data_IF_068466683322
#
_entry.id   IF_068466683322
#
_cell.length_a   1.000
_cell.length_b   1.000
_cell.length_c   1.000
_cell.angle_alpha   90.00
_cell.angle_beta   90.00
_cell.angle_gamma   90.00
#
_symmetry.space_group_name_H-M   'P 1'
#
loop_
_entity.id
_entity.type
_entity.pdbx_description
1 polymer ?
#
# COMPACT_ATOMS: atom_id res chain seq x y z
N UNK A 1 5.44 -16.53 -1.19
CA UNK A 1 3.94 -16.14 -1.14
C UNK A 1 3.97 -14.25 -0.82
N UNK A 2 2.05 -14.75 -1.17
CA UNK A 2 2.49 -13.25 -1.20
C UNK A 2 2.06 -12.29 0.26
N UNK A 3 2.64 -11.44 -0.01
CA UNK A 3 2.61 -10.60 1.18
C UNK A 3 1.15 -9.49 1.34
N UNK A 4 0.45 -9.59 1.97
CA UNK A 4 -0.87 -8.97 2.60
C UNK A 4 -0.25 -7.68 3.34
N UNK A 5 0.07 -6.60 3.12
CA UNK A 5 0.23 -5.44 4.15
C UNK A 5 -1.05 -4.30 4.31
N UNK A 6 -2.12 -4.70 5.09
CA UNK A 6 -3.12 -3.56 5.53
C UNK A 6 -3.16 -3.07 6.88
N UNK A 7 -4.39 -2.31 7.42
CA UNK A 7 -4.77 -2.01 8.55
C UNK A 7 -5.87 -2.85 8.91
N UNK A 8 -6.04 -3.12 9.88
CA UNK A 8 -7.40 -4.25 10.22
C UNK A 8 -8.47 -3.63 10.79
N UNK A 9 -8.41 -2.62 10.34
CA UNK A 9 -9.68 -1.54 11.33
C UNK A 9 -10.01 -0.79 9.92
N UNK A 10 -9.14 -0.71 8.73
CA UNK A 10 -9.72 -0.51 7.37
C UNK A 10 -11.03 -1.38 6.47
N UNK A 11 -11.70 -0.69 6.68
CA UNK A 11 -12.83 -1.41 5.54
C UNK A 11 -12.31 -2.25 4.24
N UNK A 12 -11.69 -1.38 3.77
CA UNK A 12 -11.20 -1.73 2.39
C UNK A 12 -10.12 -2.62 2.52
N UNK A 13 -9.29 -2.72 3.85
CA UNK A 13 -7.96 -3.62 3.88
C UNK A 13 -9.63 -5.16 4.39
N UNK A 14 -10.21 -5.13 4.86
CA UNK A 14 -10.66 -6.11 5.03
C UNK A 14 -11.77 -7.00 4.19
N UNK A 15 -12.27 -6.30 3.28
CA UNK A 15 -13.16 -7.30 1.69
C UNK A 15 -12.01 -7.52 0.96
N UNK A 16 -10.85 -6.63 1.21
CA UNK A 16 -9.58 -7.52 0.28
C UNK A 16 -9.22 -8.65 0.97
N UNK A 17 -8.90 -9.15 2.58
CA UNK A 17 -8.98 -10.19 3.30
C UNK A 17 -9.73 -11.46 2.89
N UNK A 18 -10.91 -10.81 3.02
CA UNK A 18 -12.04 -12.06 2.68
C UNK A 18 -12.29 -12.36 1.34
N UNK A 19 -11.68 -11.52 0.68
CA UNK A 19 -11.89 -12.14 -0.84
C UNK A 19 -10.44 -13.12 -0.80
N UNK A 20 -9.57 -12.50 -0.90
CA UNK A 20 -7.96 -13.95 -0.20
C UNK A 20 -8.81 -14.54 -0.06
N UNK A 21 -9.38 -14.60 1.44
CA UNK A 21 -9.58 -15.78 1.95
C UNK A 21 -10.78 -17.13 1.08
N UNK A 22 -11.26 -15.99 0.49
CA UNK A 22 -12.71 -16.85 -0.71
C UNK A 22 -12.20 -17.36 -1.30
N UNK A 23 -11.10 -16.47 -1.96
CA UNK A 23 -10.57 -17.45 -2.81
C UNK A 23 -9.42 -18.34 -2.30
N UNK A 24 -9.15 -18.44 -1.44
CA UNK A 24 -8.16 -19.44 -1.12
C UNK A 24 -6.37 -19.45 -1.54
N UNK A 25 -6.82 -18.19 -1.45
CA UNK A 25 -4.97 -17.61 -2.08
C UNK A 25 -4.48 -17.37 -0.45
N UNK A 26 -3.56 -17.81 0.21
CA UNK A 26 -2.03 -17.89 0.72
C UNK A 26 -1.41 -16.52 0.86
N UNK A 27 -1.56 -16.28 1.77
CA UNK A 27 -0.63 -14.61 2.29
C UNK A 27 -0.15 -14.89 3.30
N UNK A 28 1.09 -13.58 3.76
CA UNK A 28 1.27 -13.29 4.75
C UNK A 28 0.97 -12.05 5.30
N UNK A 29 0.15 -12.23 6.41
CA UNK A 29 -0.53 -10.71 7.04
C UNK A 29 0.48 -9.56 7.48
N UNK A 30 0.40 -8.35 7.56
CA UNK A 30 1.14 -7.70 8.38
C UNK A 30 0.35 -6.20 8.28
N UNK A 31 0.67 -5.99 9.77
CA UNK A 31 -0.19 -4.51 9.97
C UNK A 31 0.65 -3.39 9.44
N UNK A 32 -0.03 -2.82 9.16
CA UNK A 32 0.66 -1.68 8.19
C UNK A 32 0.93 -0.32 9.05
N UNK A 33 0.47 -0.54 10.72
CA UNK A 33 0.51 0.53 11.91
C UNK A 33 1.70 -0.10 12.38
N UNK A 34 1.80 -1.06 12.47
CA UNK A 34 3.03 -1.41 13.94
C UNK A 34 3.97 -2.10 13.23
N UNK A 35 3.90 -2.24 12.37
CA UNK A 35 4.66 -2.63 11.06
C UNK A 35 5.02 -2.22 9.80
N UNK A 36 5.33 -0.82 9.94
CA UNK A 36 4.63 0.12 8.96
C UNK A 36 6.36 -0.40 8.19
N UNK A 37 6.01 0.21 6.94
CA UNK A 37 7.44 -0.13 5.39
C UNK A 37 8.13 0.74 6.26
N UNK A 38 9.39 -0.18 5.45
CA UNK A 38 11.12 0.35 5.78
C UNK A 38 10.79 1.43 4.56
N UNK A 39 11.92 2.46 4.37
CA UNK A 39 12.44 3.36 3.11
C UNK A 39 12.54 1.76 1.97
N UNK A 40 13.76 1.20 2.17
CA UNK A 40 14.01 0.32 1.45
C UNK A 40 13.13 -0.45 0.85
N UNK A 41 12.22 -1.15 1.43
CA UNK A 41 10.82 -1.97 1.27
C UNK A 41 9.93 -1.11 0.10
N UNK A 42 9.74 -0.17 0.45
CA UNK A 42 8.84 1.46 0.07
C UNK A 42 9.54 1.43 -1.32
N UNK A 43 11.24 1.80 -1.60
CA UNK A 43 11.63 2.01 -3.00
C UNK A 43 11.55 0.73 -3.74
N UNK A 44 11.59 -0.40 -3.19
CA UNK A 44 11.57 -1.37 -4.06
C UNK A 44 10.42 -2.09 -4.65
N UNK A 45 9.19 -1.50 -3.83
CA UNK A 45 7.82 -2.20 -3.86
C UNK A 45 7.36 -0.65 -5.48
N UNK A 46 7.96 -0.07 -5.02
CA UNK A 46 7.20 1.34 -6.17
C UNK A 46 8.31 1.41 -7.60
N UNK A 47 9.20 0.57 -7.38
CA UNK A 47 9.99 -0.36 -8.59
C UNK A 47 9.21 -0.74 -9.37
N UNK A 48 9.01 -1.96 -8.44
CA UNK A 48 8.18 -3.05 -9.00
C UNK A 48 6.80 -2.69 -9.70
N UNK A 49 6.02 -1.50 -8.82
CA UNK A 49 4.88 -1.29 -9.23
C UNK A 49 4.51 -0.65 -10.40
N UNK A 50 5.90 -0.07 -11.16
CA UNK A 50 5.31 0.77 -12.61
C UNK A 50 4.39 2.15 -12.06
N UNK A 51 3.86 2.20 -11.02
CA UNK A 51 2.90 3.24 -10.41
C UNK A 51 3.47 4.61 -10.12
N UNK A 52 3.04 5.89 -10.68
CA UNK A 52 3.55 6.71 -10.34
C UNK A 52 3.65 6.89 -8.17
N UNK A 53 4.38 7.23 -7.90
CA UNK A 53 5.14 7.57 -6.29
C UNK A 53 3.41 7.91 -5.75
N UNK A 54 3.20 8.90 -6.10
CA UNK A 54 1.85 9.80 -5.27
C UNK A 54 0.64 8.40 -5.30
N UNK A 55 1.09 7.48 -5.67
CA UNK A 55 -0.81 6.56 -6.14
C UNK A 55 -0.48 5.37 -4.28
N UNK A 56 1.19 5.58 -4.04
CA UNK A 56 1.11 5.16 -2.49
C UNK A 56 0.50 6.09 -1.20
N UNK A 57 0.07 6.83 -1.96
CA UNK A 57 -0.25 7.72 -0.39
C UNK A 57 -1.23 7.34 -0.09
N UNK A 58 -2.34 7.25 1.23
CA UNK A 58 -3.43 6.87 1.56
C UNK A 58 -3.81 8.43 1.33
N UNK A 59 -4.40 8.76 0.30
CA UNK A 59 -5.04 9.93 -0.22
C UNK A 59 -6.48 10.84 0.74
N UNK A 60 -7.17 9.41 1.33
CA UNK A 60 -8.17 9.67 2.28
C UNK A 60 -8.05 9.20 3.20
N UNK A 61 -6.88 9.61 3.93
CA UNK A 61 -6.28 9.42 5.82
C UNK A 61 -6.28 10.86 6.14
N UNK A 62 -6.15 10.84 7.36
CA UNK A 62 -6.55 11.75 8.25
C UNK A 62 -5.24 12.30 8.46
N UNK A 63 -3.97 11.75 8.19
CA UNK A 63 -2.21 12.93 8.11
C UNK A 63 -2.14 13.35 6.77
N UNK A 64 -2.48 12.49 5.62
CA UNK A 64 -2.58 13.15 4.27
C UNK A 64 -3.32 14.59 4.50
N UNK A 65 -4.48 14.92 4.72
CA UNK A 65 -4.76 15.98 5.05
C UNK A 65 -4.26 16.99 6.06
N UNK A 66 -4.16 16.43 6.97
CA UNK A 66 -3.77 17.67 8.04
C UNK A 66 -2.05 18.18 7.86
N UNK A 67 -1.65 17.71 7.35
CA UNK A 67 -0.20 17.46 6.23
C UNK A 67 -0.41 17.95 5.26
N UNK A 68 -1.53 18.59 4.59
CA UNK A 68 -1.62 19.28 3.55
C UNK A 68 -0.79 19.09 2.14
N UNK A 69 -0.84 17.36 2.06
CA UNK A 69 0.00 16.86 1.16
C UNK A 69 -0.37 16.98 -0.30
N UNK A 70 -1.74 16.61 -0.77
CA UNK A 70 -2.22 17.55 -1.49
C UNK A 70 -1.72 18.62 -2.48
N UNK A 71 -1.18 19.75 -1.49
CA UNK A 71 -0.58 20.89 -2.19
C UNK A 71 0.80 20.35 -2.25
N UNK A 72 1.64 19.67 -1.19
CA UNK A 72 2.90 19.70 -0.86
C UNK A 72 3.59 18.63 -1.97
N UNK A 73 2.84 17.95 -2.43
CA UNK A 73 3.31 16.05 -2.93
C UNK A 73 3.79 16.68 -4.59
N UNK A 74 3.14 17.46 -5.28
CA UNK A 74 3.93 18.31 -6.24
C UNK A 74 5.16 18.57 -6.56
N UNK A 75 5.43 19.16 -5.09
CA UNK A 75 7.29 20.08 -5.27
C UNK A 75 7.74 18.87 -4.71
N UNK A 76 7.17 18.16 -3.78
CA UNK A 76 8.42 16.54 -3.64
C UNK A 76 9.35 15.54 -4.46
N UNK A 77 10.74 15.42 -4.29
CA UNK A 77 10.66 14.55 -5.06
C UNK A 77 10.85 13.23 -4.38
N UNK A 78 11.06 11.85 -5.91
CA UNK A 78 10.63 10.47 -5.14
C UNK A 78 11.32 10.29 -3.85
N UNK A 79 12.57 10.80 -3.42
CA UNK A 79 13.27 9.88 -2.50
C UNK A 79 12.62 11.17 -0.80
N UNK A 80 12.12 12.52 -0.96
CA UNK A 80 10.86 12.53 -0.19
C UNK A 80 10.05 12.23 0.07
N UNK A 81 9.37 12.13 -0.81
CA UNK A 81 8.37 11.13 -0.69
C UNK A 81 8.03 9.85 -0.24
N UNK A 82 9.50 8.63 -0.81
CA UNK A 82 9.70 7.85 0.33
C UNK A 82 9.72 7.71 1.92
N UNK A 83 10.91 8.64 1.86
CA UNK A 83 11.03 8.65 3.48
C UNK A 83 9.89 9.26 4.26
N UNK A 84 9.54 10.08 3.66
CA UNK A 84 7.72 10.64 3.89
C UNK A 84 6.65 9.67 4.67
N UNK A 85 6.79 8.44 3.60
CA UNK A 85 5.68 7.26 3.65
C UNK A 85 6.48 6.75 4.55
N UNK A 86 7.82 6.45 4.64
CA UNK A 86 8.27 5.83 5.97
C UNK A 86 8.20 6.10 7.58
N UNK A 87 7.64 7.00 7.68
CA UNK A 87 7.64 7.31 9.02
C UNK A 87 6.65 7.31 9.42
N UNK A 88 5.48 6.85 8.68
CA UNK A 88 4.38 6.33 9.55
C UNK A 88 3.32 5.53 8.19
N UNK A 89 3.01 4.40 8.68
CA UNK A 89 2.52 3.53 7.62
C UNK A 89 0.72 3.90 7.42
N UNK A 90 0.37 5.00 8.21
CA UNK A 90 -1.03 5.15 7.99
C UNK A 90 -0.45 6.45 6.77
N UNK A 91 0.09 6.83 6.14
CA UNK A 91 0.28 7.63 4.99
C UNK A 91 0.33 6.92 3.96
N UNK A 92 1.16 5.35 4.12
CA UNK A 92 0.64 4.86 2.92
C UNK A 92 -1.01 3.78 2.84
N UNK A 93 -0.92 4.21 0.91
CA UNK A 93 -2.00 3.31 0.26
C UNK A 93 -2.23 1.75 0.99
N UNK A 94 -3.40 1.76 1.46
CA UNK A 94 -3.69 -0.03 1.62
C UNK A 94 -5.11 -0.02 1.14
N UNK A 95 -4.88 -1.89 1.03
CA UNK A 95 -3.87 -2.81 1.25
C UNK A 95 -2.84 -2.48 0.17
N UNK A 96 -1.84 -3.41 0.37
CA UNK A 96 -0.40 -3.41 -0.80
C UNK A 96 -0.51 -4.92 -0.14
N UNK A 97 -0.64 -5.69 -1.67
CA UNK A 97 -0.07 -7.10 -2.08
C UNK A 97 1.18 -7.21 -2.93
N UNK A 98 1.80 -7.71 -2.13
CA UNK A 98 3.27 -7.73 -2.99
C UNK A 98 3.57 -9.27 -2.88
N UNK A 99 3.80 -9.77 -4.43
CA UNK A 99 3.99 -10.32 -4.83
C UNK A 99 5.66 -10.82 -5.49
N UNK A 100 6.00 -11.78 -5.67
CA UNK A 100 7.29 -11.99 -7.12
C UNK A 100 7.69 -10.69 -7.24
N UNK A 101 7.02 -10.61 -8.50
CA UNK A 101 7.18 -9.70 -9.34
C UNK A 101 5.87 -8.82 -10.43
N UNK A 102 5.28 -8.82 -8.62
CA UNK A 102 4.47 -7.29 -8.68
C UNK A 102 3.55 -6.72 -7.68
N UNK A 103 3.35 -5.41 -7.53
CA UNK A 103 2.69 -4.56 -6.29
C UNK A 103 1.25 -4.55 -6.99
N UNK A 104 0.67 -4.57 -5.91
CA UNK A 104 -1.10 -4.05 -6.08
C UNK A 104 -0.97 -2.81 -5.40
N UNK A 105 -1.96 -1.79 -5.50
CA UNK A 105 -1.79 -0.88 -4.52
C UNK A 105 -3.76 -0.11 -4.15
N UNK A 106 -3.26 -0.88 -2.93
CA UNK A 106 -5.47 -0.65 -3.19
C UNK A 106 -5.85 -1.92 -3.39
N UNK A 107 -7.11 -2.24 -3.57
CA UNK A 107 -8.25 -3.01 -3.52
C UNK A 107 -8.79 -2.74 -4.82
N UNK A 108 -8.31 -3.19 -6.01
CA UNK A 108 -9.11 -3.30 -7.10
C UNK A 108 -9.51 -4.67 -7.72
N UNK A 109 -10.48 -5.27 -7.19
CA UNK A 109 -11.08 -7.02 -7.86
C UNK A 109 -10.44 -7.33 -9.09
N UNK A 110 -10.87 -6.26 -9.46
CA UNK A 110 -9.91 -7.04 -11.08
C UNK A 110 -9.17 -6.99 -11.34
N UNK A 111 -8.07 -6.05 -11.08
CA UNK A 111 -6.55 -6.39 -10.84
C UNK A 111 -5.92 -7.12 -9.86
N UNK A 112 -6.63 -7.58 -9.19
CA UNK A 112 -5.98 -8.42 -7.79
C UNK A 112 -6.98 -10.52 -8.87
N UNK A 113 -7.93 -10.32 -9.09
CA UNK A 113 -7.99 -10.92 -10.13
C UNK A 113 -7.07 -11.93 -11.28
N UNK A 114 -6.64 -10.38 -11.93
CA UNK A 114 -5.70 -10.96 -12.92
C UNK A 114 -4.37 -11.53 -12.28
N UNK A 115 -4.20 -10.43 -11.25
CA UNK A 115 -2.72 -11.54 -10.77
C UNK A 115 -2.69 -12.24 -9.83
N UNK A 116 -3.70 -12.71 -9.44
CA UNK A 116 -3.69 -13.68 -8.33
C UNK A 116 -3.94 -15.02 -8.76
N UNK A 117 -5.08 -14.74 -9.64
CA UNK A 117 -5.97 -16.26 -9.89
C UNK A 117 -5.84 -16.93 -11.46
#
# INVERSE_FOLDING_TARGET
MLKFICYPKCTTCQKARKWLDENNIEYEFRDIKTENPTLEELSAWYKLSGLPLRKFFNTSGLLYKSMELKTKLPNMTDEEMLALLATDGMLVKRPLAIGEDFVLVGFKEAEWVEKLK
#
